data_IF_751965138189
#
_entry.id   IF_751965138189
#
_cell.length_a   1.000
_cell.length_b   1.000
_cell.length_c   1.000
_cell.angle_alpha   90.00
_cell.angle_beta   90.00
_cell.angle_gamma   90.00
#
_symmetry.space_group_name_H-M   'P 1'
#
loop_
_entity.id
_entity.type
_entity.pdbx_description
1 polymer ?
#
# COMPACT_ATOMS: atom_id res chain seq x y z
N UNK A 1 24.72 2.30 -13.09
CA UNK A 1 24.31 1.30 -11.97
C UNK A 1 23.05 -0.07 -12.82
N UNK A 2 23.52 -0.88 -13.01
CA UNK A 2 22.57 -2.28 -13.52
C UNK A 2 21.85 -2.54 -12.07
N UNK A 3 20.47 -2.41 -12.56
CA UNK A 3 19.54 -2.78 -10.92
C UNK A 3 18.68 -3.72 -11.88
N UNK A 4 18.26 -5.02 -11.18
CA UNK A 4 17.43 -5.72 -11.13
C UNK A 4 16.30 -5.50 -9.74
N UNK A 5 15.26 -5.44 -10.40
CA UNK A 5 14.26 -5.70 -9.63
C UNK A 5 13.47 -6.86 -9.39
N UNK A 6 13.44 -7.59 -8.34
CA UNK A 6 12.65 -8.88 -8.50
C UNK A 6 11.17 -8.63 -7.37
N UNK A 7 10.36 -9.05 -8.37
CA UNK A 7 9.15 -9.06 -7.34
C UNK A 7 8.83 -10.69 -7.30
N UNK A 8 8.54 -10.87 -5.85
CA UNK A 8 7.54 -12.10 -5.45
C UNK A 8 6.65 -12.30 -5.92
N UNK A 9 5.83 -11.67 -6.75
CA UNK A 9 4.23 -11.67 -6.23
C UNK A 9 4.11 -10.13 -7.50
N UNK A 10 4.61 -10.58 -9.01
CA UNK A 10 3.27 -9.13 -9.64
C UNK A 10 1.71 -9.85 -9.48
N UNK A 11 1.28 -8.37 -8.98
CA UNK A 11 -0.24 -8.33 -8.87
C UNK A 11 -0.53 -6.70 -9.30
N UNK A 12 -1.45 -6.59 -10.21
CA UNK A 12 -1.67 -4.91 -10.43
C UNK A 12 -2.32 -4.67 -9.17
N UNK A 13 -2.60 -3.69 -8.83
CA UNK A 13 -3.03 -2.79 -7.51
C UNK A 13 -2.68 -3.42 -6.69
N UNK A 14 -1.16 -4.35 -6.15
CA UNK A 14 -1.23 -4.68 -5.40
C UNK A 14 -0.03 -3.46 -4.55
N UNK A 15 0.35 -2.93 -4.04
CA UNK A 15 1.20 -1.73 -3.06
C UNK A 15 2.99 -2.09 -3.36
N UNK A 16 3.02 -3.52 -3.03
CA UNK A 16 4.72 -3.89 -3.46
C UNK A 16 4.39 -3.93 -5.07
N UNK A 17 4.05 -4.20 -5.90
CA UNK A 17 3.69 -3.93 -7.43
C UNK A 17 3.87 -2.48 -7.84
N UNK A 18 3.36 -1.75 -7.12
CA UNK A 18 3.28 -0.03 -7.19
C UNK A 18 5.02 0.36 -7.16
N UNK A 19 5.17 0.19 -5.71
CA UNK A 19 6.45 0.89 -5.21
C UNK A 19 7.41 0.59 -6.35
N UNK A 20 7.35 -1.01 -6.69
CA UNK A 20 8.40 -1.67 -7.17
C UNK A 20 8.51 -0.84 -8.77
N UNK A 21 7.30 -0.69 -9.69
CA UNK A 21 7.00 -0.30 -11.18
C UNK A 21 7.81 1.46 -10.53
N UNK A 22 7.09 2.30 -9.65
CA UNK A 22 7.36 4.05 -9.47
C UNK A 22 9.10 3.94 -9.43
N UNK A 23 9.60 2.89 -8.49
CA UNK A 23 11.25 2.99 -8.98
C UNK A 23 11.66 2.72 -10.22
N UNK A 24 11.37 1.72 -10.33
CA UNK A 24 11.77 1.24 -11.79
C UNK A 24 11.76 2.63 -12.98
N UNK A 25 10.02 3.36 -13.05
CA UNK A 25 10.35 4.39 -13.86
C UNK A 25 11.26 5.74 -13.39
N UNK A 26 11.13 5.81 -11.98
CA UNK A 26 12.31 6.69 -11.58
C UNK A 26 13.89 6.78 -12.06
N UNK A 27 14.21 5.43 -12.39
CA UNK A 27 15.41 5.04 -12.22
C UNK A 27 15.55 5.05 -13.58
N UNK A 28 14.73 4.59 -14.72
CA UNK A 28 15.07 4.87 -16.43
C UNK A 28 14.95 6.10 -16.59
N UNK A 29 14.13 7.30 -16.04
CA UNK A 29 14.36 8.44 -16.44
C UNK A 29 15.61 8.88 -15.40
N UNK A 30 16.08 8.12 -14.61
CA UNK A 30 17.62 8.94 -13.91
C UNK A 30 19.01 8.62 -15.11
N UNK A 31 18.43 7.72 -16.29
CA UNK A 31 18.84 7.06 -16.88
C UNK A 31 19.78 5.52 -16.48
N UNK A 32 19.44 5.26 -15.20
CA UNK A 32 19.85 3.75 -14.82
C UNK A 32 19.71 2.48 -15.90
N UNK A 33 20.28 1.45 -15.85
CA UNK A 33 20.14 0.37 -16.53
C UNK A 33 19.40 -0.40 -15.30
N UNK A 34 17.18 -0.38 -15.68
CA UNK A 34 16.92 -1.31 -14.71
C UNK A 34 15.92 -2.34 -15.48
N UNK A 35 15.83 -3.53 -14.47
CA UNK A 35 15.20 -4.45 -15.19
C UNK A 35 13.83 -5.13 -14.21
N UNK A 36 12.70 -5.12 -14.04
CA UNK A 36 11.91 -5.91 -13.19
C UNK A 36 11.70 -7.19 -13.97
N UNK A 37 11.97 -8.38 -12.66
CA UNK A 37 11.64 -9.78 -12.69
C UNK A 37 10.97 -10.24 -11.84
N UNK A 38 9.30 -10.65 -12.37
CA UNK A 38 8.45 -11.41 -11.65
C UNK A 38 8.19 -12.73 -11.95
N UNK A 39 7.81 -12.89 -10.64
CA UNK A 39 7.41 -14.50 -10.58
C UNK A 39 6.03 -14.39 -11.09
N UNK A 40 5.49 -15.01 -11.85
CA UNK A 40 4.38 -15.44 -12.48
C UNK A 40 3.43 -16.37 -11.94
N UNK A 41 2.33 -16.53 -11.46
CA UNK A 41 1.67 -17.71 -10.85
C UNK A 41 0.60 -17.81 -11.92
N UNK A 42 -0.12 -19.19 -12.42
CA UNK A 42 -0.77 -20.14 -13.05
C UNK A 42 -2.55 -19.06 -12.62
N UNK A 43 -2.81 -19.18 -11.00
CA UNK A 43 -3.53 -19.55 -10.64
C UNK A 43 -4.54 -17.94 -10.23
N UNK A 44 -3.84 -17.16 -10.90
CA UNK A 44 -4.48 -15.54 -10.47
C UNK A 44 -4.76 -14.96 -11.59
N UNK A 45 -6.28 -14.60 -11.60
CA UNK A 45 -6.54 -13.82 -12.50
C UNK A 45 -5.35 -12.73 -12.90
N UNK A 46 -5.20 -12.90 -14.08
CA UNK A 46 -4.13 -11.74 -14.34
C UNK A 46 -5.73 -10.38 -14.73
N UNK A 47 -5.42 -9.82 -14.15
CA UNK A 47 -5.04 -8.05 -14.29
C UNK A 47 -4.09 -8.36 -15.43
N UNK A 48 -4.24 -7.42 -15.97
CA UNK A 48 -3.16 -7.28 -17.06
C UNK A 48 -2.50 -5.99 -16.12
N UNK A 49 -1.02 -6.06 -16.06
CA UNK A 49 -0.52 -4.90 -16.31
C UNK A 49 -0.07 -5.04 -17.49
N UNK A 50 -1.01 -4.00 -17.91
CA UNK A 50 -1.34 -3.61 -19.07
C UNK A 50 0.02 -2.86 -19.55
N UNK A 51 1.01 -2.29 -18.93
CA UNK A 51 1.98 -1.38 -19.42
C UNK A 51 3.57 -1.76 -18.58
N UNK A 52 3.63 -2.70 -18.11
CA UNK A 52 4.60 -2.48 -17.72
C UNK A 52 5.72 -3.62 -18.16
N UNK A 53 6.68 -3.24 -18.60
CA UNK A 53 8.31 -4.35 -19.22
C UNK A 53 8.16 -4.55 -17.91
N UNK A 54 7.89 -5.72 -17.72
CA UNK A 54 8.63 -6.72 -16.82
C UNK A 54 8.85 -8.21 -17.82
N UNK A 55 9.98 -9.07 -16.98
CA UNK A 55 10.45 -10.13 -17.40
C UNK A 55 9.95 -11.28 -16.89
N UNK A 56 8.81 -11.42 -17.07
CA UNK A 56 7.84 -12.58 -16.33
C UNK A 56 8.56 -13.96 -16.43
N UNK A 57 8.76 -14.65 -15.43
CA UNK A 57 9.68 -16.03 -15.65
C UNK A 57 8.79 -17.38 -14.42
N UNK A 58 9.15 -17.98 -14.98
CA UNK A 58 8.72 -19.13 -14.65
C UNK A 58 9.53 -20.31 -14.01
N UNK A 59 9.22 -21.31 -13.28
CA UNK A 59 10.10 -22.41 -12.19
C UNK A 59 11.49 -22.74 -13.27
N UNK A 60 11.25 -23.01 -14.93
CA UNK A 60 12.05 -23.48 -15.50
C UNK A 60 12.70 -22.44 -16.17
N UNK A 61 13.04 -21.52 -16.02
CA UNK A 61 13.67 -20.14 -16.40
C UNK A 61 14.29 -19.39 -15.17
N UNK A 62 14.20 -20.40 -14.19
CA UNK A 62 14.95 -19.40 -12.88
C UNK A 62 16.82 -20.17 -13.25
N UNK A 63 17.62 -20.71 -13.63
CA UNK A 63 18.77 -20.67 -14.24
C UNK A 63 18.98 -19.90 -14.54
N UNK A 64 18.48 -19.59 -15.64
CA UNK A 64 18.41 -18.27 -16.77
C UNK A 64 18.47 -16.94 -15.69
N UNK A 65 17.52 -16.82 -15.40
CA UNK A 65 17.22 -15.92 -13.96
C UNK A 65 18.46 -15.15 -13.06
N UNK A 66 18.66 -16.68 -12.37
CA UNK A 66 19.74 -16.28 -11.46
C UNK A 66 21.09 -16.17 -12.46
N UNK A 67 21.50 -15.91 -13.39
CA UNK A 67 22.28 -15.83 -14.42
C UNK A 67 22.50 -14.39 -14.82
N UNK A 68 20.81 -14.13 -15.56
CA UNK A 68 21.00 -12.31 -14.93
C UNK A 68 21.39 -11.34 -14.09
N UNK A 69 20.39 -12.04 -13.25
CA UNK A 69 20.81 -11.20 -11.74
C UNK A 69 22.02 -10.94 -10.87
N UNK A 70 23.01 -12.28 -11.39
CA UNK A 70 24.13 -12.24 -11.04
C UNK A 70 24.95 -11.33 -11.90
N UNK A 71 24.92 -10.58 -13.10
CA UNK A 71 25.20 -9.66 -13.62
C UNK A 71 24.63 -8.52 -13.31
N UNK A 72 24.13 -8.44 -11.96
CA UNK A 72 23.73 -6.78 -11.50
C UNK A 72 24.39 -6.12 -10.78
N UNK A 73 24.41 -5.15 -10.77
CA UNK A 73 25.09 -4.32 -9.74
C UNK A 73 24.54 -4.35 -8.19
N UNK A 74 22.97 -4.12 -8.08
CA UNK A 74 22.03 -4.60 -7.49
C UNK A 74 20.48 -5.49 -7.82
N UNK A 75 20.66 -6.06 -6.58
CA UNK A 75 19.17 -6.82 -6.55
C UNK A 75 18.57 -6.73 -5.61
N UNK A 76 17.37 -5.50 -5.77
CA UNK A 76 16.71 -5.19 -5.13
C UNK A 76 15.04 -6.15 -5.06
N UNK A 77 15.26 -6.87 -3.68
CA UNK A 77 13.66 -7.68 -3.64
C UNK A 77 12.71 -7.47 -2.83
N UNK A 78 11.61 -7.35 -3.54
CA UNK A 78 10.44 -7.00 -2.92
C UNK A 78 9.48 -7.96 -2.05
N UNK A 79 9.95 -8.24 -1.29
CA UNK A 79 9.45 -9.59 -0.29
C UNK A 79 8.11 -9.74 -0.16
N UNK A 80 7.22 -10.49 -0.56
CA UNK A 80 5.75 -10.48 0.20
C UNK A 80 5.90 -11.82 1.33
N UNK A 81 5.43 -11.73 2.71
CA UNK A 81 5.95 -12.67 3.82
C UNK A 81 4.55 -13.19 3.86
N UNK A 82 3.55 -13.22 3.45
CA UNK A 82 2.37 -14.25 3.54
C UNK A 82 2.13 -15.16 2.63
N UNK A 83 2.14 -16.43 3.66
CA UNK A 83 1.45 -17.83 3.18
C UNK A 83 -0.18 -17.83 2.83
N UNK A 84 -0.27 -17.12 1.30
CA UNK A 84 -1.73 -17.50 0.84
C UNK A 84 -0.90 -18.77 -0.15
N UNK A 85 -2.19 -19.94 0.45
CA UNK A 85 -1.77 -21.25 -0.02
C UNK A 85 -1.85 -21.45 -1.99
N UNK A 86 -0.49 -21.88 -2.38
CA UNK A 86 0.31 -21.97 -3.31
C UNK A 86 1.16 -20.93 -3.59
N UNK A 87 1.50 -20.34 -2.78
CA UNK A 87 2.74 -18.86 -2.71
C UNK A 87 3.70 -19.54 -2.15
N UNK A 88 3.83 -20.77 -1.37
CA UNK A 88 5.24 -21.86 -0.82
C UNK A 88 5.59 -21.90 -1.91
N UNK A 89 5.50 -21.94 -3.22
CA UNK A 89 6.32 -22.07 -4.60
C UNK A 89 7.11 -21.24 -4.87
N UNK A 90 6.14 -20.04 -5.28
CA UNK A 90 6.97 -18.90 -5.68
C UNK A 90 7.89 -18.19 -4.29
N UNK A 91 8.21 -18.09 -3.13
CA UNK A 91 8.42 -17.88 -1.98
C UNK A 91 9.88 -18.55 -2.08
N UNK A 92 9.96 -20.07 -1.73
CA UNK A 92 11.16 -21.16 -2.30
C UNK A 92 11.69 -20.56 -3.10
N UNK A 93 11.09 -20.29 -4.60
CA UNK A 93 11.53 -20.18 -5.52
C UNK A 93 13.01 -18.76 -5.61
N UNK A 94 12.40 -17.66 -5.63
CA UNK A 94 12.84 -16.55 -5.66
C UNK A 94 13.54 -16.83 -4.56
N UNK A 95 13.52 -16.85 -2.94
CA UNK A 95 14.53 -17.61 -2.51
C UNK A 95 15.87 -17.93 -2.88
N UNK A 96 15.20 -19.24 -3.50
CA UNK A 96 17.14 -19.78 -3.95
C UNK A 96 17.95 -19.01 -5.30
N UNK A 97 16.78 -18.52 -5.93
CA UNK A 97 17.48 -17.55 -6.89
C UNK A 97 18.41 -16.22 -6.15
N UNK A 98 17.72 -15.61 -5.24
CA UNK A 98 18.16 -14.60 -4.55
C UNK A 98 19.19 -14.89 -3.91
N UNK A 99 19.17 -15.97 -2.79
CA UNK A 99 20.26 -16.83 -1.87
C UNK A 99 21.49 -17.06 -2.50
N UNK A 100 21.88 -18.08 -3.67
CA UNK A 100 22.40 -18.17 -4.75
C UNK A 100 23.79 -17.12 -4.84
N UNK A 101 23.59 -15.38 -5.14
CA UNK A 101 23.89 -14.95 -5.74
C UNK A 101 25.49 -14.42 -4.86
N UNK A 102 26.23 -13.99 -5.64
CA UNK A 102 27.18 -13.99 -4.96
C UNK A 102 28.23 -12.53 -5.55
N UNK A 103 27.89 -11.98 -6.41
CA UNK A 103 28.03 -11.04 -7.24
C UNK A 103 27.21 -9.36 -6.32
N UNK A 104 25.85 -9.43 -7.11
CA UNK A 104 25.47 -8.28 -6.59
C UNK A 104 25.38 -7.83 -5.09
N UNK A 105 25.15 -6.80 -4.40
CA UNK A 105 24.44 -5.92 -3.44
C UNK A 105 23.01 -6.47 -3.42
N UNK A 106 22.59 -7.52 -2.42
CA UNK A 106 21.38 -7.93 -2.12
C UNK A 106 20.68 -6.75 -1.18
N UNK A 107 19.67 -6.26 -1.61
CA UNK A 107 18.45 -5.43 -0.71
C UNK A 107 17.18 -5.84 -1.02
N UNK A 108 16.76 -6.23 -0.10
CA UNK A 108 15.16 -6.69 0.05
C UNK A 108 13.92 -5.50 0.92
N UNK A 109 13.34 -5.46 0.36
CA UNK A 109 12.07 -4.35 1.46
C UNK A 109 10.82 -5.64 1.87
N UNK A 110 10.19 -4.99 2.79
CA UNK A 110 8.78 -5.45 3.22
C UNK A 110 7.90 -4.75 3.70
N UNK A 111 6.99 -4.35 3.01
CA UNK A 111 6.23 -3.42 2.95
C UNK A 111 4.90 -3.80 3.73
N UNK A 112 4.58 -5.23 4.14
CA UNK A 112 3.67 -5.97 5.12
C UNK A 112 3.67 -5.40 6.42
N UNK A 113 2.60 -5.18 7.14
CA UNK A 113 1.99 -4.66 8.35
C UNK A 113 2.37 -6.24 9.46
N UNK A 114 1.95 -7.51 8.45
CA UNK A 114 1.37 -8.52 9.01
C UNK A 114 1.87 -9.47 9.13
N UNK A 115 3.20 -9.38 9.80
CA UNK A 115 4.08 -10.77 9.95
C UNK A 115 4.21 -12.24 10.87
N UNK A 116 2.42 -11.79 10.94
CA UNK A 116 1.99 -13.03 12.16
C UNK A 116 2.06 -14.33 12.17
N UNK A 117 2.63 -14.67 10.59
CA UNK A 117 2.60 -16.31 10.37
C UNK A 117 4.24 -16.38 9.70
N UNK A 118 5.16 -15.48 9.56
CA UNK A 118 6.64 -15.13 9.08
C UNK A 118 7.19 -16.23 10.34
N UNK A 119 6.86 -15.92 11.29
CA UNK A 119 7.75 -17.34 12.61
C UNK A 119 7.79 -18.50 12.09
N UNK A 120 7.23 -18.42 11.27
CA UNK A 120 6.79 -20.60 10.63
C UNK A 120 7.68 -20.76 9.68
N UNK A 121 8.08 -19.36 8.79
CA UNK A 121 8.83 -19.93 7.78
C UNK A 121 10.82 -19.48 7.58
N UNK A 122 11.14 -20.80 8.17
CA UNK A 122 12.52 -20.31 8.51
C UNK A 122 13.23 -20.10 7.05
N UNK A 123 12.98 -20.71 6.03
CA UNK A 123 13.79 -20.36 4.27
C UNK A 123 13.32 -18.66 4.35
N UNK A 124 12.13 -18.16 4.66
CA UNK A 124 12.20 -17.04 4.04
C UNK A 124 13.12 -15.83 5.25
N UNK A 125 13.53 -16.95 6.65
CA UNK A 125 14.30 -16.07 7.38
C UNK A 125 15.64 -16.20 6.84
N UNK A 126 16.14 -17.07 6.54
CA UNK A 126 17.92 -17.64 5.38
C UNK A 126 17.51 -16.68 4.40
N UNK A 127 16.69 -16.45 3.54
CA UNK A 127 17.13 -14.70 2.70
C UNK A 127 17.74 -14.13 3.29
N UNK A 128 16.63 -13.59 4.44
CA UNK A 128 16.54 -12.13 5.07
C UNK A 128 18.31 -12.56 5.45
N UNK A 129 18.85 -13.53 6.08
CA UNK A 129 20.11 -13.20 6.55
C UNK A 129 21.24 -13.22 5.77
N UNK A 130 20.74 -13.63 4.00
CA UNK A 130 21.63 -13.55 2.78
C UNK A 130 21.71 -11.89 1.97
N UNK A 131 21.39 -11.37 2.78
CA UNK A 131 20.63 -9.99 2.42
C UNK A 131 21.46 -9.00 2.88
N UNK A 132 22.29 -7.91 2.22
CA UNK A 132 23.07 -7.01 2.86
C UNK A 132 22.44 -5.55 3.39
N UNK A 133 21.08 -5.75 2.76
CA UNK A 133 20.24 -4.88 3.94
C UNK A 133 18.81 -5.07 3.86
N UNK A 134 18.22 -4.42 5.15
CA UNK A 134 16.68 -4.49 5.06
C UNK A 134 16.08 -3.45 4.60
N UNK A 135 15.49 -3.14 3.79
CA UNK A 135 14.31 -1.88 4.21
C UNK A 135 12.89 -2.38 4.59
N UNK A 136 12.34 -1.57 5.50
CA UNK A 136 11.10 -0.58 5.99
C UNK A 136 10.56 -0.28 6.13
N UNK A 137 9.21 0.38 6.39
CA UNK A 137 8.97 2.01 7.04
C UNK A 137 8.93 1.60 8.23
N UNK A 138 9.17 1.31 9.34
CA UNK A 138 9.46 1.70 10.38
C UNK A 138 10.17 0.37 11.34
N UNK A 139 11.13 0.79 11.87
CA UNK A 139 11.94 0.22 12.70
C UNK A 139 11.12 -0.98 13.88
N UNK A 140 10.08 -0.10 14.07
CA UNK A 140 9.08 -0.83 15.59
C UNK A 140 7.66 -1.77 14.72
N UNK A 141 7.98 -1.90 13.65
CA UNK A 141 7.31 -2.57 12.60
C UNK A 141 7.84 -4.45 13.19
N UNK A 142 6.28 -4.89 13.37
CA UNK A 142 6.37 -6.43 13.62
C UNK A 142 7.48 -7.57 12.75
N UNK A 143 7.75 -6.88 11.47
CA UNK A 143 8.31 -7.39 10.54
C UNK A 143 9.99 -7.53 10.98
N UNK A 144 10.17 -5.79 11.26
CA UNK A 144 11.43 -5.30 12.38
C UNK A 144 11.67 -6.20 13.37
N UNK A 145 10.93 -6.29 13.99
CA UNK A 145 11.29 -7.44 15.52
C UNK A 145 11.49 -8.95 15.18
N UNK A 146 11.01 -9.05 14.05
CA UNK A 146 11.26 -10.09 13.71
C UNK A 146 12.37 -10.48 13.12
N UNK A 147 12.64 -9.70 12.28
CA UNK A 147 13.73 -9.31 11.28
C UNK A 147 15.39 -9.42 12.76
N UNK A 148 15.03 -8.72 14.00
CA UNK A 148 16.00 -8.75 14.68
C UNK A 148 15.87 -10.39 15.41
N UNK A 149 14.79 -10.91 15.96
CA UNK A 149 15.01 -12.32 15.93
C UNK A 149 15.64 -13.21 15.43
N UNK A 150 15.20 -13.23 14.25
CA UNK A 150 15.77 -14.39 13.48
C UNK A 150 17.23 -14.20 12.20
N UNK A 151 16.95 -13.23 12.08
CA UNK A 151 18.38 -12.15 11.28
C UNK A 151 18.93 -10.90 11.81
N UNK A 152 19.48 -11.05 12.98
CA UNK A 152 19.80 -10.19 14.03
C UNK A 152 21.00 -9.47 13.07
N UNK A 153 22.11 -9.59 12.63
CA UNK A 153 23.30 -9.39 11.90
C UNK A 153 22.28 -8.38 10.44
N UNK A 154 21.50 -8.94 9.81
CA UNK A 154 20.93 -8.35 8.54
C UNK A 154 20.47 -6.70 9.05
N UNK A 155 21.15 -5.47 8.15
CA UNK A 155 20.70 -4.26 8.45
C UNK A 155 19.49 -3.71 8.48
N UNK A 156 18.76 -3.05 9.32
CA UNK A 156 17.65 -2.34 9.07
C UNK A 156 17.59 -1.00 8.67
N UNK A 157 17.10 -0.49 8.04
CA UNK A 157 17.05 0.55 7.45
C UNK A 157 15.82 0.88 6.99
N UNK A 158 15.22 2.06 7.98
CA UNK A 158 14.16 2.47 8.14
C UNK A 158 14.17 3.54 7.02
N UNK A 159 12.73 3.94 6.20
CA UNK A 159 12.90 4.76 5.10
C UNK A 159 11.03 4.87 4.76
N UNK A 160 11.25 5.65 4.50
CA UNK A 160 9.74 5.61 3.46
C UNK A 160 9.42 5.24 1.69
N UNK A 161 8.72 3.94 1.42
CA UNK A 161 8.50 2.94 0.75
C UNK A 161 7.57 3.45 -0.34
N UNK A 162 6.78 4.25 -0.13
CA UNK A 162 5.42 4.80 -0.65
C UNK A 162 5.51 5.78 -1.67
N UNK A 163 6.52 5.74 -2.71
CA UNK A 163 6.38 7.06 -3.37
C UNK A 163 5.18 7.16 -4.36
N UNK A 164 4.38 8.35 -4.47
CA UNK A 164 2.99 8.78 -5.40
C UNK A 164 2.95 9.63 -5.94
N UNK A 165 2.82 9.81 -7.46
CA UNK A 165 2.20 10.63 -8.35
C UNK A 165 1.07 11.36 -8.08
N UNK A 166 0.99 12.17 -6.90
CA UNK A 166 -0.49 13.15 -7.13
C UNK A 166 -0.65 13.51 -8.31
N UNK A 167 0.38 14.17 -9.18
CA UNK A 167 -0.10 14.47 -10.28
C UNK A 167 -1.06 13.91 -11.72
N UNK A 168 -0.64 12.93 -11.25
CA UNK A 168 -0.91 11.86 -12.50
C UNK A 168 -2.45 12.14 -12.29
N UNK A 169 -3.16 12.53 -11.32
CA UNK A 169 -4.60 12.31 -11.10
C UNK A 169 -5.56 13.89 -10.57
N UNK A 170 -4.61 14.64 -10.77
CA UNK A 170 -4.76 16.15 -11.41
C UNK A 170 -6.49 16.37 -12.16
N UNK A 171 -6.79 15.53 -13.67
CA UNK A 171 -7.68 15.46 -13.92
C UNK A 171 -9.11 14.98 -13.43
N UNK A 172 -8.76 14.24 -12.15
CA UNK A 172 -9.93 13.67 -11.35
C UNK A 172 -10.45 14.76 -10.01
N UNK A 173 -9.59 15.60 -9.74
CA UNK A 173 -9.90 16.59 -8.71
C UNK A 173 -11.47 17.45 -9.73
N UNK A 174 -12.37 17.58 -9.03
CA UNK A 174 -13.45 18.59 -9.07
C UNK A 174 -13.24 19.81 -8.61
N UNK A 175 -13.82 20.91 -8.79
CA UNK A 175 -13.62 22.13 -7.95
C UNK A 175 -14.83 21.78 -6.96
N UNK A 176 -14.00 22.64 -5.78
CA UNK A 176 -14.82 22.04 -4.17
C UNK A 176 -16.45 22.54 -4.37
N UNK A 177 -16.65 23.57 -5.23
CA UNK A 177 -18.49 24.03 -5.29
C UNK A 177 -18.94 22.63 -6.17
N UNK A 178 -18.37 21.79 -7.08
CA UNK A 178 -18.80 20.55 -7.53
C UNK A 178 -18.94 19.65 -6.50
N UNK A 179 -18.20 19.23 -5.59
CA UNK A 179 -18.09 18.40 -4.73
C UNK A 179 -19.34 17.90 -3.97
N UNK A 180 -19.79 16.92 -4.21
CA UNK A 180 -20.97 16.40 -4.24
C UNK A 180 -20.91 16.12 -1.79
N UNK A 181 -22.10 16.56 -1.27
CA UNK A 181 -22.09 16.49 0.44
C UNK A 181 -22.16 14.57 0.48
N UNK A 182 -21.16 14.16 0.52
CA UNK A 182 -20.79 12.84 0.58
C UNK A 182 -19.02 12.47 1.21
N UNK A 183 -19.54 11.36 1.52
CA UNK A 183 -18.03 11.15 2.66
C UNK A 183 -17.97 9.51 2.02
N UNK A 184 -16.96 9.27 1.33
CA UNK A 184 -16.38 8.03 0.93
C UNK A 184 -15.57 7.09 1.31
N UNK A 185 -15.50 6.32 2.34
CA UNK A 185 -14.15 5.47 2.41
C UNK A 185 -13.86 4.41 0.93
N UNK A 186 -12.29 4.71 0.89
CA UNK A 186 -12.09 4.28 -0.31
C UNK A 186 -10.78 3.35 0.31
N UNK A 187 -10.75 2.10 -0.38
CA UNK A 187 -9.64 0.99 0.10
C UNK A 187 -9.83 -0.21 -0.29
N UNK A 188 -9.51 -1.41 0.33
CA UNK A 188 -9.39 -2.92 0.57
C UNK A 188 -10.44 -2.95 1.73
N UNK A 189 -11.67 -3.84 1.83
CA UNK A 189 -12.27 -4.11 2.77
C UNK A 189 -11.50 -5.53 3.10
N UNK A 190 -11.08 -5.53 4.42
CA UNK A 190 -10.02 -6.43 5.24
C UNK A 190 -10.38 -6.31 6.13
N UNK A 191 -10.62 -6.75 7.40
CA UNK A 191 -10.28 -7.48 8.52
C UNK A 191 -9.68 -6.75 9.59
N UNK A 192 -8.20 -5.96 8.86
CA UNK A 192 -7.66 -5.23 9.47
C UNK A 192 -7.79 -3.49 9.15
N UNK A 193 -8.59 -3.73 8.44
CA UNK A 193 -9.43 -1.77 7.75
C UNK A 193 -10.23 -2.12 8.39
N UNK A 194 -11.18 -0.78 8.96
CA UNK A 194 -12.09 -0.82 9.57
C UNK A 194 -13.35 0.31 8.37
N UNK A 195 -13.92 -0.08 7.83
CA UNK A 195 -14.86 0.81 7.12
C UNK A 195 -16.10 0.93 7.52
N UNK A 196 -16.47 -0.02 9.04
CA UNK A 196 -17.51 0.00 9.67
C UNK A 196 -17.70 1.69 10.23
N UNK A 197 -16.51 1.96 10.42
CA UNK A 197 -16.54 3.42 11.05
C UNK A 197 -17.40 4.29 10.62
N UNK A 198 -17.34 4.52 8.87
CA UNK A 198 -18.09 4.89 7.86
C UNK A 198 -19.60 4.76 8.32
N UNK A 199 -20.02 3.72 8.87
CA UNK A 199 -21.23 3.85 9.23
C UNK A 199 -21.57 4.52 10.44
N UNK A 200 -20.69 4.50 11.77
CA UNK A 200 -20.69 5.09 13.06
C UNK A 200 -20.74 6.97 12.30
N UNK A 201 -19.88 7.08 11.16
CA UNK A 201 -20.21 8.64 10.60
C UNK A 201 -21.59 9.02 9.89
N UNK A 202 -22.09 8.14 8.75
CA UNK A 202 -23.07 8.13 8.88
C UNK A 202 -24.83 8.39 9.94
N UNK A 203 -24.06 8.03 10.77
CA UNK A 203 -25.27 7.72 12.09
C UNK A 203 -25.33 9.52 12.32
N UNK A 204 -24.10 9.73 12.85
CA UNK A 204 -23.38 11.09 13.04
C UNK A 204 -23.43 12.04 12.45
N UNK A 205 -23.79 12.03 11.17
CA UNK A 205 -24.37 12.90 10.12
C UNK A 205 -25.63 13.01 9.31
N UNK A 206 -26.73 12.29 10.21
CA UNK A 206 -28.31 12.11 9.79
C UNK A 206 -28.61 13.59 10.19
N UNK A 207 -29.67 13.67 8.98
CA UNK A 207 -30.19 14.96 9.47
C UNK A 207 -29.12 16.50 8.52
N UNK A 208 -27.90 16.22 8.38
CA UNK A 208 -27.35 17.19 7.67
C UNK A 208 -26.93 16.57 5.95
N UNK A 209 -27.83 16.58 5.20
CA UNK A 209 -27.95 15.85 3.71
C UNK A 209 -26.41 15.26 3.04
N UNK A 210 -26.28 14.15 4.61
CA UNK A 210 -24.45 13.78 3.79
C UNK A 210 -25.19 11.77 3.22
N UNK A 211 -24.62 12.01 2.53
CA UNK A 211 -24.56 10.70 1.55
C UNK A 211 -23.06 9.78 2.18
N UNK A 212 -23.06 8.72 2.46
CA UNK A 212 -22.04 8.50 2.66
C UNK A 212 -21.90 6.58 2.13
N UNK A 213 -20.87 6.57 1.87
CA UNK A 213 -20.00 5.23 0.81
C UNK A 213 -19.58 4.74 1.12
N UNK A 214 -18.82 3.22 0.47
CA UNK A 214 -17.97 2.47 0.46
C UNK A 214 -17.19 2.13 -0.36
N UNK A 215 -16.50 2.55 -1.14
CA UNK A 215 -15.71 2.00 -2.80
C UNK A 215 -14.37 0.95 -2.43
N UNK A 216 -14.81 -0.58 -2.57
CA UNK A 216 -13.87 -1.44 -2.40
C UNK A 216 -13.44 -1.54 -3.83
N UNK A 217 -11.73 -1.97 -3.45
CA UNK A 217 -10.81 -2.43 -4.70
C UNK A 217 -11.30 -3.98 -5.00
N UNK A 218 -10.92 -4.24 -6.08
CA UNK A 218 -11.16 -5.69 -6.62
C UNK A 218 -10.70 -7.20 -5.57
N UNK A 219 -11.65 -7.83 -5.49
CA UNK A 219 -11.68 -9.16 -4.48
C UNK A 219 -11.99 -8.72 -3.09
N UNK A 220 -12.79 -7.46 -2.38
CA UNK A 220 -12.81 -6.90 -1.11
C UNK A 220 -13.99 -7.87 -0.68
N UNK A 221 -15.10 -7.78 -1.64
CA UNK A 221 -16.51 -7.78 -0.98
C UNK A 221 -16.84 -9.28 -0.52
N UNK A 222 -16.08 -10.20 -1.50
CA UNK A 222 -16.37 -11.78 -0.70
C UNK A 222 -15.48 -12.28 0.82
N UNK A 223 -14.85 -11.16 1.36
CA UNK A 223 -14.13 -11.42 2.17
C UNK A 223 -14.65 -10.77 3.70
N UNK A 224 -15.93 -10.11 3.50
CA UNK A 224 -16.40 -9.40 4.34
C UNK A 224 -17.66 -10.18 5.32
N UNK A 225 -16.96 -10.93 6.43
CA UNK A 225 -18.39 -11.59 6.99
C UNK A 225 -19.05 -10.69 7.59
N UNK A 226 -18.64 -9.63 8.31
CA UNK A 226 -19.07 -9.31 9.26
C UNK A 226 -20.13 -7.79 8.61
N UNK A 227 -20.65 -7.61 7.24
CA UNK A 227 -21.43 -7.67 6.54
C UNK A 227 -22.88 -8.25 6.47
N UNK A 228 -22.80 -9.58 6.63
CA UNK A 228 -23.60 -10.76 6.55
C UNK A 228 -23.89 -10.68 7.72
N UNK A 229 -25.25 -11.12 7.60
CA UNK A 229 -26.48 -11.60 8.83
C UNK A 229 -25.71 -12.95 9.62
N UNK A 230 -26.16 -13.78 10.51
CA UNK A 230 -25.62 -14.54 11.46
C UNK A 230 -25.39 -15.69 10.36
N UNK A 231 -26.12 -16.21 9.56
CA UNK A 231 -26.03 -17.42 8.47
C UNK A 231 -24.64 -16.80 7.66
N UNK A 232 -23.67 -15.83 7.70
CA UNK A 232 -22.91 -15.50 6.76
C UNK A 232 -23.23 -15.51 5.61
N UNK A 233 -24.13 -15.23 5.11
CA UNK A 233 -24.22 -15.31 3.84
C UNK A 233 -24.89 -14.33 2.84
N UNK A 234 -26.23 -13.84 3.84
CA UNK A 234 -27.30 -12.89 3.21
C UNK A 234 -26.63 -11.61 4.03
N UNK A 235 -26.52 -10.69 3.24
CA UNK A 235 -26.29 -9.31 3.16
C UNK A 235 -27.16 -8.55 4.04
N UNK A 236 -27.11 -7.87 5.08
CA UNK A 236 -27.52 -6.51 5.79
C UNK A 236 -28.35 -5.64 4.78
N UNK A 237 -29.27 -6.10 4.17
CA UNK A 237 -30.02 -4.90 3.38
C UNK A 237 -31.15 -4.16 4.07
N UNK A 238 -30.96 -4.01 5.19
CA UNK A 238 -31.61 -3.17 5.97
C UNK A 238 -30.32 -2.25 6.59
N UNK A 239 -29.20 -2.06 6.30
CA UNK A 239 -27.99 -1.18 6.41
C UNK A 239 -27.80 -0.73 4.95
N UNK A 240 -27.28 -1.52 4.04
CA UNK A 240 -26.67 -1.79 2.88
C UNK A 240 -27.39 -2.01 1.70
N UNK A 241 -27.05 -0.88 0.82
CA UNK A 241 -27.41 -1.08 -0.76
C UNK A 241 -26.42 -1.54 -1.44
N UNK A 242 -25.94 -2.58 -1.63
CA UNK A 242 -25.03 -3.12 -2.55
C UNK A 242 -25.17 -3.12 -4.44
N UNK A 243 -24.32 -2.47 -5.05
CA UNK A 243 -24.34 -2.64 -6.28
C UNK A 243 -23.30 -3.09 -7.00
N UNK A 244 -24.00 -3.98 -7.84
CA UNK A 244 -23.12 -4.16 -8.97
C UNK A 244 -22.46 -3.54 -9.99
N UNK A 245 -21.40 -4.19 -10.11
CA UNK A 245 -20.07 -3.42 -10.60
C UNK A 245 -20.08 -3.46 -11.84
N UNK A 246 -20.92 -3.69 -13.11
CA UNK A 246 -20.96 -3.23 -14.48
C UNK A 246 -21.18 -2.04 -15.11
N UNK A 247 -21.70 -1.13 -13.97
CA UNK A 247 -21.88 0.35 -14.35
C UNK A 247 -22.07 1.27 -13.46
N UNK A 248 -21.29 1.92 -13.29
CA UNK A 248 -21.02 3.46 -12.44
C UNK A 248 -22.28 4.03 -12.66
N UNK A 249 -23.73 3.28 -12.44
CA UNK A 249 -25.02 3.65 -12.64
C UNK A 249 -25.03 4.81 -11.13
N UNK A 250 -25.04 6.07 -11.45
CA UNK A 250 -25.95 7.15 -9.93
C UNK A 250 -26.83 6.98 -10.01
N UNK A 251 -26.89 5.77 -8.83
CA UNK A 251 -28.51 5.58 -7.98
C UNK A 251 -28.56 6.71 -7.16
N UNK A 252 -29.86 7.68 -6.92
CA UNK A 252 -30.21 8.70 -6.39
C UNK A 252 -29.59 7.55 -5.29
N UNK A 253 -29.22 8.68 -4.09
CA UNK A 253 -28.47 8.50 -2.85
C UNK A 253 -29.30 8.88 -1.85
N UNK A 254 -29.56 8.41 -0.63
CA UNK A 254 -30.32 8.69 0.23
C UNK A 254 -29.41 8.80 1.44
N UNK A 255 -29.55 9.54 2.34
CA UNK A 255 -28.93 9.80 3.76
C UNK A 255 -28.72 8.76 4.37
N UNK A 256 -29.56 7.86 4.99
CA UNK A 256 -30.01 7.40 5.60
C UNK A 256 -29.30 5.41 5.83
N UNK A 257 -29.03 5.37 4.44
CA UNK A 257 -28.55 4.26 3.72
C UNK A 257 -26.82 4.15 2.98
N UNK A 258 -25.79 3.35 3.80
CA UNK A 258 -24.51 3.00 3.27
C UNK A 258 -24.57 2.13 1.87
N UNK A 259 -23.47 3.13 0.90
CA UNK A 259 -23.78 2.68 -0.26
C UNK A 259 -23.14 1.85 -0.70
N UNK A 260 -22.68 0.84 -0.67
CA UNK A 260 -21.34 -0.48 -1.40
C UNK A 260 -21.25 -0.51 -2.74
N UNK A 261 -20.18 -0.22 -2.99
CA UNK A 261 -19.15 -0.28 -4.75
C UNK A 261 -18.52 -0.94 -4.77
N UNK A 262 -18.68 -2.44 -5.42
CA UNK A 262 -17.36 -3.29 -5.36
C UNK A 262 -16.83 -2.86 -6.96
N UNK A 263 -15.84 -4.03 -7.29
CA UNK A 263 -14.55 -3.29 -8.27
C UNK A 263 -14.97 -2.85 -9.10
N UNK A 264 -13.99 -1.93 -8.80
CA UNK A 264 -13.77 -1.32 -9.90
C UNK A 264 -12.24 -0.81 -10.46
N UNK A 265 -11.87 -0.42 -11.65
CA UNK A 265 -10.82 0.12 -11.99
C UNK A 265 -10.07 1.55 -11.29
N UNK A 266 -9.22 1.72 -10.90
CA UNK A 266 -8.62 2.86 -10.34
C UNK A 266 -9.06 3.84 -10.31
N UNK A 267 -8.68 4.14 -12.19
CA UNK A 267 -9.17 5.61 -12.49
C UNK A 267 -11.07 6.02 -12.56
N UNK A 268 -11.47 4.98 -12.66
CA UNK A 268 -13.29 4.86 -12.55
C UNK A 268 -13.43 5.50 -10.99
N UNK A 269 -12.72 4.55 -10.11
CA UNK A 269 -12.99 5.24 -8.46
C UNK A 269 -12.20 6.11 -8.44
N UNK A 270 -11.10 6.72 -8.78
CA UNK A 270 -10.60 7.89 -8.37
C UNK A 270 -11.25 9.31 -9.36
N UNK A 271 -11.87 8.80 -10.03
CA UNK A 271 -13.09 9.66 -10.67
C UNK A 271 -14.32 9.78 -10.15
N UNK A 272 -14.81 8.65 -9.49
CA UNK A 272 -15.80 9.08 -8.62
C UNK A 272 -15.46 9.70 -7.63
N UNK A 273 -14.88 9.18 -6.75
CA UNK A 273 -14.00 9.83 -4.97
C UNK A 273 -13.79 11.39 -5.40
N UNK A 274 -13.34 11.81 -6.28
CA UNK A 274 -12.89 12.89 -6.63
C UNK A 274 -14.23 13.99 -6.55
N UNK A 275 -15.18 13.53 -6.66
CA UNK A 275 -16.93 13.97 -6.49
C UNK A 275 -17.12 14.18 -4.90
N UNK A 276 -16.37 13.35 -3.97
CA UNK A 276 -17.05 13.31 -2.42
C UNK A 276 -15.97 14.60 -1.33
N UNK A 277 -16.73 15.08 -0.72
CA UNK A 277 -15.99 16.00 -0.37
C UNK A 277 -14.93 15.68 1.23
N UNK A 278 -15.42 14.16 1.58
CA UNK A 278 -14.25 13.57 2.03
C UNK A 278 -13.93 12.09 1.41
N UNK A 279 -12.86 12.02 1.88
CA UNK A 279 -12.75 10.53 1.50
C UNK A 279 -12.17 9.76 2.65
N UNK A 280 -12.02 8.89 3.02
CA UNK A 280 -12.00 7.90 4.23
C UNK A 280 -10.99 7.04 3.92
N UNK A 281 -9.83 6.51 4.56
CA UNK A 281 -9.41 5.08 5.01
C UNK A 281 -8.89 4.83 6.75
N UNK A 282 -9.93 4.04 6.95
CA UNK A 282 -9.51 3.31 8.26
C UNK A 282 -8.63 1.81 8.46
N UNK A 283 -8.26 2.05 9.78
CA UNK A 283 -7.59 0.66 10.10
C UNK A 283 -7.76 0.78 11.73
N UNK A 284 -7.89 -1.07 11.63
CA UNK A 284 -8.26 -1.72 13.54
C UNK A 284 -6.71 -2.57 13.34
N UNK A 285 -5.81 -1.99 13.54
CA UNK A 285 -4.84 -2.80 14.22
C UNK A 285 -4.34 -2.13 15.65
N UNK A 286 -3.38 -2.65 15.99
CA UNK A 286 -2.80 -2.07 17.29
C UNK A 286 -1.64 -0.66 17.03
N UNK A 287 -1.68 0.02 18.03
CA UNK A 287 -0.85 1.30 17.75
C UNK A 287 0.48 0.90 17.09
N UNK A 288 0.81 0.25 18.19
CA UNK A 288 2.63 -0.38 17.62
C UNK A 288 2.52 -0.61 15.88
N UNK A 289 1.54 -1.10 15.49
CA UNK A 289 1.74 -1.51 14.04
C UNK A 289 1.81 -0.55 13.02
N UNK A 290 1.59 0.86 13.70
CA UNK A 290 0.54 1.86 12.60
C UNK A 290 2.86 2.40 12.17
N UNK A 291 2.62 2.54 11.41
CA UNK A 291 4.04 3.03 10.44
C UNK A 291 4.51 4.03 10.05
N UNK A 292 5.09 5.06 9.93
CA UNK A 292 5.62 6.25 9.54
C UNK A 292 4.86 6.45 8.13
N UNK A 293 4.33 5.79 7.30
CA UNK A 293 3.90 5.49 6.06
C UNK A 293 2.44 5.75 5.58
N UNK A 294 2.67 6.61 4.15
CA UNK A 294 1.19 7.07 4.23
C UNK A 294 0.97 5.75 3.04
N UNK A 295 0.17 5.01 3.13
CA UNK A 295 -0.64 4.15 2.28
C UNK A 295 -0.89 4.89 1.27
N UNK A 296 -1.35 3.68 0.16
CA UNK A 296 -1.49 3.69 -1.25
C UNK A 296 -3.07 4.78 -0.97
N UNK A 297 -3.77 3.77 -0.72
CA UNK A 297 -5.49 4.06 -0.26
C UNK A 297 -5.25 5.42 0.23
N UNK A 298 -4.44 6.27 1.27
CA UNK A 298 -4.70 7.68 1.93
C UNK A 298 -4.16 8.09 0.99
N UNK A 299 -3.17 7.99 -0.06
CA UNK A 299 -2.02 9.00 -1.12
C UNK A 299 -3.75 9.04 -1.79
N UNK A 300 -4.07 8.08 -2.38
CA UNK A 300 -5.20 8.16 -3.42
C UNK A 300 -6.40 8.63 -3.00
N UNK A 301 -7.19 8.98 -1.33
CA UNK A 301 -7.96 10.17 -1.39
C UNK A 301 -7.59 11.65 -1.24
N UNK A 302 -5.77 11.51 -0.99
CA UNK A 302 -5.68 12.70 -0.67
C UNK A 302 -5.44 13.58 -2.32
N UNK A 303 -4.92 12.61 -3.10
CA UNK A 303 -5.06 13.00 -4.81
C UNK A 303 -6.07 13.09 -5.37
N UNK A 304 -7.02 12.88 -5.08
CA UNK A 304 -8.42 12.92 -5.45
C UNK A 304 -9.16 14.09 -5.40
N UNK A 305 -8.21 14.69 -4.27
CA UNK A 305 -9.06 16.37 -4.04
C UNK A 305 -10.08 16.37 -2.63
N UNK A 306 -9.85 15.37 -2.66
CA UNK A 306 -10.85 15.20 -1.09
C UNK A 306 -10.61 15.52 0.00
N UNK A 307 -10.94 15.93 1.41
CA UNK A 307 -10.54 16.11 2.75
C UNK A 307 -9.99 15.33 3.36
N UNK A 308 -8.74 14.54 3.65
CA UNK A 308 -8.40 13.15 3.51
C UNK A 308 -9.38 12.94 5.75
N UNK A 309 -9.81 11.92 5.49
CA UNK A 309 -10.49 11.35 6.77
C UNK A 309 -9.85 10.09 7.74
N UNK A 310 -8.91 10.17 8.65
CA UNK A 310 -7.69 8.62 8.50
C UNK A 310 -8.05 8.66 9.82
N UNK A 311 -7.52 6.92 10.72
CA UNK A 311 -7.28 6.68 11.87
C UNK A 311 -6.66 7.80 12.78
N UNK A 312 -6.88 8.07 13.84
CA UNK A 312 -6.27 8.99 15.14
C UNK A 312 -5.02 8.71 15.10
N UNK A 313 -4.83 6.83 15.10
CA UNK A 313 -3.33 6.63 15.82
C UNK A 313 -2.02 6.99 14.75
N UNK A 314 -2.54 7.47 13.44
CA UNK A 314 -1.49 7.77 11.99
C UNK A 314 -1.33 9.34 12.43
N UNK A 315 -2.13 9.80 13.19
CA UNK A 315 -1.44 11.51 13.56
C UNK A 315 -1.02 11.54 14.55
N UNK A 316 -0.10 10.54 15.26
CA UNK A 316 1.23 10.78 16.31
C UNK A 316 2.44 10.37 15.62
N UNK A 317 2.07 9.86 14.00
CA UNK A 317 3.50 9.09 13.42
C UNK A 317 3.83 10.77 12.98
N UNK A 318 5.41 10.64 13.52
CA UNK A 318 5.86 11.84 12.86
C UNK A 318 6.61 11.56 11.43
N UNK A 319 7.13 12.31 10.62
CA UNK A 319 7.46 12.14 9.26
C UNK A 319 8.94 12.79 9.49
N UNK A 320 9.69 11.70 9.29
CA UNK A 320 11.01 12.26 9.23
C UNK A 320 11.77 12.16 7.77
N UNK A 321 11.93 13.83 7.59
CA UNK A 321 13.16 13.87 6.67
C UNK A 321 14.01 14.34 6.37
N UNK A 322 15.24 14.14 5.35
CA UNK A 322 16.53 14.47 5.27
C UNK A 322 16.31 16.68 6.03
N UNK A 323 17.90 16.44 6.08
CA UNK A 323 18.24 17.34 7.36
C UNK A 323 17.61 18.75 6.72
N UNK A 324 17.09 19.55 7.12
CA UNK A 324 16.71 21.46 6.91
C UNK A 324 15.20 20.78 6.31
N UNK A 325 14.55 19.76 6.26
CA UNK A 325 12.93 19.87 6.15
C UNK A 325 12.47 19.69 7.35
N UNK A 326 11.18 20.90 7.71
CA UNK A 326 10.47 20.84 9.18
C UNK A 326 9.64 19.35 9.40
N UNK A 327 9.50 18.50 10.56
CA UNK A 327 8.76 17.94 10.67
C UNK A 327 7.07 17.77 10.13
N UNK A 328 6.90 16.76 9.27
CA UNK A 328 5.31 17.09 8.90
C UNK A 328 5.17 15.88 9.58
N UNK A 329 3.74 16.73 10.60
CA UNK A 329 2.66 15.09 11.04
C UNK A 329 1.65 14.70 10.22
N UNK A 330 0.96 13.83 10.07
CA UNK A 330 0.02 13.23 9.56
C UNK A 330 -1.30 14.27 9.83
N UNK A 331 -1.29 14.88 11.03
CA UNK A 331 -2.37 15.51 11.41
C UNK A 331 -2.78 16.79 10.84
N UNK A 332 -1.41 17.67 9.90
CA UNK A 332 -1.34 18.57 9.06
C UNK A 332 -2.14 18.52 7.88
N UNK A 333 -2.19 17.62 7.34
CA UNK A 333 -3.30 16.90 6.65
C UNK A 333 -4.14 16.37 6.04
N UNK A 334 -4.87 15.63 7.24
CA UNK A 334 -5.96 14.98 7.56
C UNK A 334 -6.65 15.31 8.96
N UNK A 335 -8.10 15.18 8.86
CA UNK A 335 -8.94 14.82 9.80
C UNK A 335 -8.82 13.45 10.34
N UNK A 336 -8.37 13.69 11.81
CA UNK A 336 -8.15 12.17 12.54
C UNK A 336 -9.71 11.77 13.04
N UNK A 337 -9.99 10.93 12.73
CA UNK A 337 -11.35 10.34 13.37
C UNK A 337 -10.83 8.97 14.14
N UNK A 338 -10.49 9.68 15.77
CA UNK A 338 -10.61 8.57 16.75
C UNK A 338 -11.79 7.41 16.90
N UNK A 339 -11.96 6.05 16.96
CA UNK A 339 -12.87 5.03 16.82
C UNK A 339 -13.40 4.77 18.00
N UNK A 340 -13.04 5.22 19.45
CA UNK A 340 -13.52 5.46 20.53
C UNK A 340 -14.31 6.83 20.95
N UNK A 341 -14.04 7.86 20.18
CA UNK A 341 -15.07 8.98 19.93
C UNK A 341 -15.16 9.74 18.71
N UNK A 342 -15.90 8.68 17.57
CA UNK A 342 -15.97 9.17 16.48
C UNK A 342 -16.64 10.88 16.09
N UNK A 343 -17.63 10.84 17.43
CA UNK A 343 -18.38 12.31 17.56
C UNK A 343 -17.49 13.54 17.52
N UNK A 344 -16.14 13.76 18.43
CA UNK A 344 -15.35 14.48 18.43
C UNK A 344 -14.97 15.26 17.13
N UNK A 345 -14.73 14.51 16.14
CA UNK A 345 -14.54 15.11 15.16
C UNK A 345 -15.07 15.47 13.88
N UNK A 346 -17.16 15.35 14.09
CA UNK A 346 -18.09 15.59 13.30
C UNK A 346 -18.16 16.97 13.09
N UNK A 347 -17.63 18.13 14.35
CA UNK A 347 -17.89 19.45 14.20
C UNK A 347 -17.13 20.33 13.13
N UNK A 348 -15.72 19.54 12.88
CA UNK A 348 -14.54 20.08 11.84
C UNK A 348 -15.40 19.45 10.68
N UNK A 349 -15.89 17.75 10.59
CA UNK A 349 -16.25 17.99 9.32
C UNK A 349 -17.66 18.77 8.89
N UNK A 350 -18.71 18.98 9.66
CA UNK A 350 -19.51 19.82 8.93
C UNK A 350 -19.30 21.58 8.75
N UNK A 351 -18.31 21.93 9.76
CA UNK A 351 -17.90 23.16 9.36
C UNK A 351 -17.25 22.79 8.25
N UNK A 352 -16.25 22.19 7.38
CA UNK A 352 -15.15 22.22 6.08
C UNK A 352 -16.67 21.78 5.17
N UNK A 353 -17.71 20.95 5.74
CA UNK A 353 -18.90 20.83 4.49
C UNK A 353 -19.23 22.17 4.25
N UNK A 354 -19.58 23.31 4.89
CA UNK A 354 -20.02 24.15 4.46
C UNK A 354 -19.33 25.49 4.11
N UNK A 355 -17.95 25.47 4.24
CA UNK A 355 -16.99 26.61 3.68
C UNK A 355 -15.98 26.33 2.45
N UNK A 356 -16.98 26.20 1.41
CA UNK A 356 -15.86 25.88 0.85
C UNK A 356 -14.60 26.68 0.63
N UNK A 357 -14.17 27.92 0.41
CA UNK A 357 -12.91 28.13 0.66
C UNK A 357 -12.13 27.79 1.40
N UNK A 358 -12.63 27.48 2.59
CA UNK A 358 -11.60 26.86 4.03
C UNK A 358 -11.38 25.20 3.20
N UNK A 359 -12.30 24.55 2.88
CA UNK A 359 -11.97 23.12 2.38
C UNK A 359 -11.06 22.76 1.12
N UNK A 360 -11.04 24.09 0.06
CA UNK A 360 -10.06 24.20 -0.71
C UNK A 360 -8.47 24.74 -0.52
N UNK A 361 -8.53 25.58 0.80
CA UNK A 361 -7.16 25.66 1.46
C UNK A 361 -7.15 24.23 2.08
N UNK A 362 -7.70 23.51 3.02
CA UNK A 362 -7.35 22.28 3.43
C UNK A 362 -7.01 20.89 2.43
N UNK A 363 -7.41 20.83 1.19
CA UNK A 363 -6.98 20.35 0.20
C UNK A 363 -6.01 20.29 -0.35
N UNK A 364 -5.50 21.82 -0.47
CA UNK A 364 -4.30 22.47 -1.17
C UNK A 364 -2.91 21.73 -0.31
N UNK A 365 -3.51 22.04 0.91
CA UNK A 365 -2.59 21.89 1.87
C UNK A 365 -2.14 20.58 2.41
N UNK A 366 -2.98 19.59 2.15
CA UNK A 366 -3.07 18.54 2.13
C UNK A 366 -2.30 17.34 1.17
N UNK A 367 -2.36 17.97 0.00
CA UNK A 367 -1.46 17.59 -1.74
C UNK A 367 -0.21 17.70 -1.59
N UNK A 368 -0.59 19.38 -0.92
CA UNK A 368 1.53 20.18 -0.67
C UNK A 368 1.84 19.07 0.31
N UNK A 369 1.46 19.43 1.18
CA UNK A 369 2.51 18.50 2.51
C UNK A 369 2.76 16.72 2.42
N UNK A 370 1.37 15.89 1.55
CA UNK A 370 1.94 14.65 1.29
C UNK A 370 2.56 14.93 0.06
N UNK A 371 3.18 15.43 -0.76
CA UNK A 371 4.20 15.47 -1.78
C UNK A 371 5.36 15.90 -1.12
N UNK A 372 5.09 16.44 -0.23
CA UNK A 372 6.86 16.95 0.17
C UNK A 372 7.25 15.57 1.15
N UNK A 373 6.32 14.44 1.43
CA UNK A 373 6.48 13.19 1.87
C UNK A 373 6.88 12.17 1.17
N UNK A 374 6.14 12.14 0.30
CA UNK A 374 6.07 10.84 -0.82
C UNK A 374 5.93 10.79 -2.40
N UNK A 375 6.21 12.27 -2.56
CA UNK A 375 6.32 12.15 -3.95
C UNK A 375 7.59 11.12 -4.72
N UNK A 376 7.14 11.32 -5.39
CA UNK A 376 8.30 9.93 -6.52
C UNK A 376 9.71 10.27 -6.47
N UNK A 377 9.53 11.72 -6.25
CA UNK A 377 11.05 12.31 -7.10
C UNK A 377 12.08 12.07 -5.37
N UNK A 378 11.23 12.32 -4.24
CA UNK A 378 11.30 12.40 -2.92
C UNK A 378 11.69 10.82 -2.59
N UNK A 379 10.47 9.68 -2.77
CA UNK A 379 10.86 8.75 -2.45
C UNK A 379 12.31 7.93 -2.72
N UNK A 380 11.85 7.77 -3.79
CA UNK A 380 12.74 7.40 -5.16
C UNK A 380 14.68 7.48 -4.82
N UNK A 381 14.74 9.01 -4.65
CA UNK A 381 16.35 9.86 -4.35
C UNK A 381 16.40 9.46 -3.31
N UNK A 382 15.71 9.19 -1.72
CA UNK A 382 15.87 8.57 -0.28
C UNK A 382 16.40 7.06 -1.08
N UNK A 383 15.71 6.28 -1.88
CA UNK A 383 16.13 5.20 -1.76
C UNK A 383 17.38 4.45 -2.63
N UNK A 384 17.09 5.49 -3.61
CA UNK A 384 18.56 4.99 -4.64
C UNK A 384 20.09 5.70 -3.03
N UNK A 385 19.77 6.69 -2.79
CA UNK A 385 20.64 7.15 -1.92
C UNK A 385 21.03 6.11 -0.73
N UNK A 386 19.88 5.41 -0.35
CA UNK A 386 20.15 4.35 0.75
C UNK A 386 21.26 3.21 0.61
N UNK A 387 20.59 2.91 -1.34
CA UNK A 387 20.91 1.06 -1.79
C UNK A 387 22.41 1.35 -2.11
N UNK A 388 22.92 3.04 -2.49
CA UNK A 388 24.65 3.58 -2.95
C UNK A 388 25.26 3.32 -1.19
N UNK A 389 24.35 3.08 -0.16
CA UNK A 389 25.45 3.75 0.96
C UNK A 389 25.41 1.57 1.75
N UNK A 390 24.69 1.08 0.57
CA UNK A 390 24.88 -0.41 1.58
C UNK A 390 25.71 -1.01 0.79
N UNK A 391 26.93 -1.56 1.72
CA UNK A 391 28.25 -2.29 1.62
C UNK A 391 27.85 -3.89 1.61
N UNK A 392 28.34 -4.43 0.71
CA UNK A 392 28.00 -5.69 0.67
C UNK A 392 28.93 -6.49 2.03
N UNK A 393 27.90 -7.30 2.19
CA UNK A 393 28.42 -8.28 3.31
C UNK A 393 29.24 -9.62 3.26
N UNK A 394 30.00 -9.91 4.26
CA UNK A 394 30.66 -11.53 4.33
C UNK A 394 29.53 -12.51 4.59
N UNK A 395 28.89 -12.73 4.05
CA UNK A 395 27.49 -13.93 4.86
C UNK A 395 28.32 -15.52 4.24
N UNK A 396 28.22 -15.85 5.86
CA UNK A 396 28.87 -17.19 5.55
C UNK A 396 27.74 -18.23 4.55
N UNK A 397 27.93 -18.57 3.90
CA UNK A 397 27.09 -19.73 3.24
C UNK A 397 26.42 -20.68 4.13
N UNK A 398 24.95 -20.27 3.96
CA UNK A 398 24.39 -21.18 5.11
C UNK A 398 24.32 -22.89 4.63
N UNK A 399 24.35 -23.64 5.31
CA UNK A 399 23.76 -25.10 4.89
C UNK A 399 23.53 -25.20 3.36
N UNK A 400 24.28 -25.98 2.57
CA UNK A 400 23.64 -26.19 1.10
C UNK A 400 22.06 -26.90 1.19
N UNK A 401 21.53 -25.83 0.38
CA UNK A 401 19.94 -25.78 0.44
C UNK A 401 20.17 -26.86 -0.84
N UNK A 402 19.75 -28.84 -0.53
CA UNK A 402 19.56 -29.38 -1.54
C UNK A 402 19.21 -29.39 -2.51
N UNK A 403 19.46 -28.54 -3.51
CA UNK A 403 19.32 -28.54 -4.83
C UNK A 403 17.95 -29.71 -5.38
N UNK A 404 18.61 -30.91 -4.91
CA UNK A 404 17.88 -32.19 -5.39
C UNK A 404 16.69 -32.53 -5.17
N UNK A 405 15.64 -31.39 -4.17
CA UNK A 405 14.26 -31.60 -3.78
C UNK A 405 13.75 -31.04 -5.24
N UNK A 406 14.03 -30.24 -6.19
CA UNK A 406 13.34 -29.05 -7.12
C UNK A 406 13.40 -29.47 -8.27
N UNK A 407 14.11 -30.96 -8.58
CA UNK A 407 13.48 -31.50 -9.92
C UNK A 407 12.18 -32.64 -9.86
#
# INVERSE_FOLDING_TARGET
MKIALVLAKGVEGCGLTRHTIEFYNWLIKEGHDATIYAAVEKKWPRHKTTDIVCTEFKRKDIPNIAKELEKSDVVYYTSYPHKSVGDEFNEDFIAHCIYGLENPIKIGNCLDHNTANLAKNYKYWEIMKSMDAMFNYSARSNFANKLREHAPDTPLIEMNLNPYDYDAWSNTVVPVEEQERRATYFGRFAGFKDPFRMFDIMELLKGNNFVTECRGVERSIGALPMFLQEDRKTLREDIFEVHPIKNPVTYPQVEDKMYMYGPYNLAEGMAELGKSMFGAEFFNLPERLYGSMIEYAMCEVIAAGTIPLFDKHWGTHVIHRTEGVPFIQLKDFAIFVDKEDIAASIPEILELANNSERREEFRKNSVRLAKLHNAPEVVNTDLFEAINNVNKRSVEKPLELKTDSLF
#
